data_IF_135484081407
#
_entry.id   IF_135484081407
#
_cell.length_a   1.000
_cell.length_b   1.000
_cell.length_c   1.000
_cell.angle_alpha   90.00
_cell.angle_beta   90.00
_cell.angle_gamma   90.00
#
_symmetry.space_group_name_H-M   'P 1'
#
loop_
_entity.id
_entity.type
_entity.pdbx_description
1 polymer ?
#
# COMPACT_ATOMS: atom_id res chain seq x y z
N UNK A 1 8.25 15.02 -17.59
CA UNK A 1 7.75 14.64 -15.83
C UNK A 1 8.07 13.01 -15.83
N UNK A 2 8.95 12.74 -14.63
CA UNK A 2 9.23 11.15 -14.20
C UNK A 2 7.99 10.67 -13.48
N UNK A 3 7.89 9.54 -13.03
CA UNK A 3 6.91 9.38 -12.78
C UNK A 3 7.43 7.84 -11.77
N UNK A 4 7.57 8.22 -10.33
CA UNK A 4 8.06 6.71 -9.54
C UNK A 4 7.12 6.12 -9.14
N UNK A 5 7.39 4.81 -8.89
CA UNK A 5 6.47 4.22 -8.06
C UNK A 5 5.35 3.59 -8.57
N UNK A 6 4.72 4.39 -9.86
CA UNK A 6 3.45 4.08 -10.60
C UNK A 6 3.57 4.48 -12.02
N UNK A 7 2.84 4.02 -12.82
CA UNK A 7 3.03 3.68 -14.60
C UNK A 7 1.91 4.20 -15.09
N UNK A 8 0.47 4.19 -14.26
CA UNK A 8 -0.68 4.43 -14.57
C UNK A 8 -0.98 6.71 -14.49
N UNK A 9 -1.45 7.13 -15.34
CA UNK A 9 -2.25 8.65 -14.87
C UNK A 9 -3.10 8.82 -14.14
N UNK A 10 -3.88 7.82 -13.81
CA UNK A 10 -5.04 7.89 -13.12
C UNK A 10 -4.39 7.22 -11.56
N UNK A 11 -3.00 7.14 -11.18
CA UNK A 11 -2.56 7.46 -9.81
C UNK A 11 -2.05 8.46 -9.72
N UNK A 12 -1.79 9.31 -10.60
CA UNK A 12 -0.93 11.01 -10.56
C UNK A 12 -2.01 11.49 -9.80
N UNK A 13 -0.64 12.98 -9.75
CA UNK A 13 -1.61 14.20 -8.81
C UNK A 13 -2.56 14.53 -10.55
N UNK A 14 -3.75 15.52 -9.88
CA UNK A 14 -4.87 15.56 -11.03
C UNK A 14 -4.06 16.64 -11.91
N UNK A 15 -4.48 16.47 -13.41
CA UNK A 15 -3.64 17.56 -14.01
C UNK A 15 -2.41 16.42 -15.02
N UNK A 16 -2.01 15.38 -14.53
CA UNK A 16 -0.84 14.43 -14.85
C UNK A 16 -1.03 13.97 -16.78
N UNK A 17 -2.51 14.09 -16.74
CA UNK A 17 -2.58 13.66 -18.43
C UNK A 17 -2.12 14.94 -18.67
N UNK A 18 -1.55 16.36 -18.81
CA UNK A 18 -1.54 17.31 -19.59
C UNK A 18 0.22 17.75 -19.53
N UNK A 19 0.94 17.00 -18.69
CA UNK A 19 2.22 16.94 -18.63
C UNK A 19 2.91 15.67 -19.25
N UNK A 20 3.96 16.11 -20.48
CA UNK A 20 4.46 14.87 -21.39
C UNK A 20 5.21 13.63 -19.72
N UNK A 21 4.87 12.57 -20.01
CA UNK A 21 6.19 11.91 -19.29
C UNK A 21 7.57 11.34 -20.03
N UNK A 22 8.78 11.39 -19.33
CA UNK A 22 10.02 11.48 -20.09
C UNK A 22 10.66 10.19 -19.59
N UNK A 23 10.86 9.86 -18.30
CA UNK A 23 10.52 9.00 -17.64
C UNK A 23 9.85 8.04 -16.78
N UNK A 24 9.59 7.01 -16.42
CA UNK A 24 9.42 5.97 -15.12
C UNK A 24 9.84 4.63 -14.58
N UNK A 25 10.24 4.56 -13.41
CA UNK A 25 10.90 4.17 -12.98
C UNK A 25 9.78 3.23 -11.79
N UNK A 26 9.98 2.26 -12.32
CA UNK A 26 8.78 1.22 -11.66
C UNK A 26 8.93 -0.20 -11.40
N UNK A 27 8.08 -0.69 -10.42
CA UNK A 27 8.01 -2.11 -9.57
C UNK A 27 6.97 -2.70 -10.38
N UNK A 28 5.73 -2.18 -10.51
CA UNK A 28 4.31 -2.81 -10.63
C UNK A 28 4.49 -3.73 -12.57
N UNK A 29 3.46 -3.71 -12.66
CA UNK A 29 2.64 -4.32 -13.88
C UNK A 29 2.47 -3.01 -14.70
N UNK A 30 2.96 -3.30 -16.01
CA UNK A 30 2.86 -1.78 -17.04
C UNK A 30 1.42 -1.76 -17.11
N UNK A 31 0.75 -0.59 -17.37
CA UNK A 31 -0.59 -0.10 -17.10
C UNK A 31 -1.09 0.94 -18.27
N UNK A 32 0.48 1.85 -18.30
CA UNK A 32 0.76 3.21 -19.06
C UNK A 32 0.02 2.65 -20.53
N UNK A 33 -0.65 3.97 -21.09
CA UNK A 33 -1.04 4.63 -22.02
C UNK A 33 0.37 4.39 -23.41
N UNK A 34 0.44 4.27 -24.03
CA UNK A 34 1.29 4.22 -25.21
C UNK A 34 1.36 5.66 -25.31
N UNK A 35 2.98 5.58 -25.15
CA UNK A 35 3.63 7.50 -25.10
C UNK A 35 3.61 7.82 -26.77
N UNK A 36 3.62 9.37 -26.91
CA UNK A 36 3.60 9.98 -28.28
C UNK A 36 5.31 9.86 -28.99
N UNK A 37 5.95 10.59 -27.55
CA UNK A 37 7.40 10.19 -28.19
C UNK A 37 7.91 9.25 -27.21
N UNK A 38 9.56 8.49 -27.28
CA UNK A 38 10.13 7.41 -26.74
C UNK A 38 10.31 7.70 -25.62
N UNK A 39 10.19 7.04 -24.68
CA UNK A 39 10.80 7.63 -23.17
C UNK A 39 11.92 6.51 -22.45
N UNK A 40 12.15 6.80 -21.31
CA UNK A 40 13.34 6.00 -20.67
C UNK A 40 12.49 5.36 -19.75
N UNK A 41 11.97 3.87 -19.63
CA UNK A 41 11.45 3.13 -18.81
C UNK A 41 12.08 1.80 -17.60
N UNK A 42 12.77 2.57 -16.96
CA UNK A 42 12.87 1.40 -15.86
C UNK A 42 12.54 0.94 -15.42
N UNK A 43 12.15 -0.82 -15.61
CA UNK A 43 10.96 -1.57 -15.05
C UNK A 43 11.43 -3.00 -14.41
N UNK A 44 11.61 -3.56 -13.01
CA UNK A 44 12.11 -5.15 -12.80
C UNK A 44 11.04 -5.57 -11.92
N UNK A 45 10.87 -6.82 -12.05
CA UNK A 45 10.25 -7.29 -10.95
C UNK A 45 11.27 -7.87 -9.71
N UNK A 46 11.06 -6.55 -8.91
CA UNK A 46 11.38 -6.73 -8.17
C UNK A 46 10.68 -6.00 -6.31
N UNK A 47 10.57 -6.37 -5.09
CA UNK A 47 9.69 -5.91 -4.14
C UNK A 47 9.36 -4.58 -4.16
N UNK A 48 10.05 -3.83 -4.70
CA UNK A 48 10.25 -1.83 -4.42
C UNK A 48 10.89 -1.25 -5.38
N UNK A 49 9.88 -0.42 -5.70
CA UNK A 49 10.86 0.89 -6.42
C UNK A 49 12.25 1.30 -5.74
N UNK A 50 12.05 1.28 -4.95
CA UNK A 50 12.91 1.71 -3.96
C UNK A 50 14.89 0.89 -4.19
N UNK A 51 14.19 -0.69 -4.22
CA UNK A 51 14.89 -1.19 -4.92
C UNK A 51 15.89 -0.73 -6.03
N UNK A 52 15.15 -0.15 -7.11
CA UNK A 52 15.55 -0.14 -8.44
C UNK A 52 16.21 1.59 -7.97
N UNK A 53 15.73 2.35 -7.61
CA UNK A 53 16.65 3.91 -7.36
C UNK A 53 17.64 3.64 -6.30
N UNK A 54 17.85 2.78 -5.98
CA UNK A 54 19.36 2.32 -4.67
C UNK A 54 20.35 1.38 -5.40
N UNK A 55 19.87 0.92 -6.77
CA UNK A 55 20.41 -0.03 -7.80
C UNK A 55 20.82 1.09 -8.69
N UNK A 56 20.40 2.13 -8.85
CA UNK A 56 20.72 3.27 -9.87
C UNK A 56 21.97 3.94 -9.05
N UNK A 57 21.63 4.31 -8.08
CA UNK A 57 23.01 4.98 -6.97
C UNK A 57 24.49 4.23 -7.02
N UNK A 58 23.79 2.88 -6.99
CA UNK A 58 25.28 1.89 -7.09
C UNK A 58 25.68 1.86 -8.78
N UNK A 59 24.71 1.86 -9.64
CA UNK A 59 25.26 1.65 -11.16
C UNK A 59 25.83 2.71 -11.26
N UNK A 60 25.93 3.94 -11.02
CA UNK A 60 26.01 5.44 -11.24
C UNK A 60 27.36 5.29 -10.14
N UNK A 61 27.52 4.37 -9.66
CA UNK A 61 28.87 4.35 -8.25
C UNK A 61 29.16 5.64 -7.50
N UNK A 62 27.84 6.43 -7.12
CA UNK A 62 27.26 6.91 -5.97
C UNK A 62 26.82 6.36 -5.10
N UNK A 63 26.79 7.14 -3.87
CA UNK A 63 26.30 7.12 -2.57
C UNK A 63 25.26 7.56 -2.30
N UNK A 64 24.14 7.29 -1.56
CA UNK A 64 23.89 8.11 -0.89
C UNK A 64 23.52 8.91 0.48
N UNK A 65 23.32 9.67 0.77
CA UNK A 65 23.33 10.36 1.91
C UNK A 65 22.89 9.36 3.32
N UNK A 66 23.16 9.12 4.41
CA UNK A 66 22.70 8.57 5.57
C UNK A 66 21.19 8.97 5.46
N UNK A 67 20.33 10.09 5.31
CA UNK A 67 18.79 10.35 5.24
C UNK A 67 18.37 9.34 4.07
N UNK A 68 18.97 9.87 2.94
CA UNK A 68 18.43 9.07 1.66
C UNK A 68 18.51 7.36 1.35
N UNK A 69 19.61 7.04 2.56
CA UNK A 69 19.51 5.71 2.45
C UNK A 69 18.72 4.73 3.41
N UNK A 70 18.45 5.82 4.62
CA UNK A 70 17.37 5.53 5.56
C UNK A 70 16.00 5.62 4.82
N UNK A 71 15.61 6.43 4.15
CA UNK A 71 14.17 6.70 3.43
C UNK A 71 13.86 5.88 2.17
N UNK A 72 15.18 5.38 1.41
CA UNK A 72 15.17 4.26 0.35
C UNK A 72 14.87 2.59 1.43
N UNK A 73 15.32 2.58 2.54
CA UNK A 73 15.47 1.30 3.13
C UNK A 73 14.14 1.03 3.89
N UNK A 74 13.48 2.64 4.36
CA UNK A 74 12.61 2.49 4.44
C UNK A 74 11.18 2.50 4.08
N UNK A 75 10.81 2.67 2.31
CA UNK A 75 10.39 2.01 1.41
C UNK A 75 10.20 0.78 0.84
N UNK A 76 11.50 0.04 1.09
CA UNK A 76 11.96 -0.88 0.57
C UNK A 76 11.48 -2.23 1.89
N UNK A 77 11.81 -2.09 3.25
CA UNK A 77 10.69 -2.64 3.94
C UNK A 77 9.72 -2.49 4.34
N UNK A 78 8.79 -1.76 4.39
CA UNK A 78 7.58 -1.45 4.04
C UNK A 78 6.79 -2.13 2.80
N UNK A 79 7.13 -1.93 1.47
CA UNK A 79 6.45 -2.54 0.47
C UNK A 79 7.26 -4.07 0.50
N UNK A 80 7.69 -5.18 0.88
CA UNK A 80 8.16 -6.08 1.12
C UNK A 80 7.85 -6.80 2.51
N UNK A 81 7.32 -5.88 3.52
CA UNK A 81 7.19 -6.38 4.99
C UNK A 81 8.34 -6.96 5.59
N UNK A 82 9.29 -5.98 5.80
CA UNK A 82 10.05 -6.63 6.06
C UNK A 82 10.75 -8.03 5.98
N UNK A 83 11.31 -8.25 4.08
CA UNK A 83 11.59 -8.97 3.26
C UNK A 83 10.64 -10.17 3.47
N UNK A 84 9.33 -10.41 4.15
CA UNK A 84 8.08 -11.46 3.74
C UNK A 84 7.12 -11.39 2.83
N UNK A 85 7.23 -10.25 1.81
CA UNK A 85 6.33 -10.27 1.19
C UNK A 85 6.61 -11.38 -0.15
N UNK A 86 5.86 -12.31 -0.53
CA UNK A 86 6.14 -13.12 -1.73
C UNK A 86 6.50 -12.04 -3.45
N UNK A 87 6.32 -10.73 -2.99
CA UNK A 87 7.18 -10.59 -4.34
C UNK A 87 8.63 -10.11 -3.85
N UNK A 88 9.48 -10.39 -2.83
CA UNK A 88 10.55 -10.25 -2.40
C UNK A 88 11.33 -10.89 -2.91
N UNK A 89 12.41 -10.21 -3.73
CA UNK A 89 13.54 -10.91 -4.70
C UNK A 89 15.12 -10.90 -3.34
N UNK A 90 16.12 -11.54 -3.97
CA UNK A 90 17.53 -11.68 -3.28
C UNK A 90 17.70 -10.02 -3.75
N UNK A 91 17.44 -9.41 -5.21
CA UNK A 91 18.15 -8.43 -5.00
C UNK A 91 17.27 -7.16 -3.95
N UNK A 92 16.13 -7.41 -3.82
CA UNK A 92 15.61 -6.45 -2.55
C UNK A 92 16.44 -6.42 -0.76
N UNK A 93 16.20 -7.98 -0.85
CA UNK A 93 17.91 -8.49 0.34
C UNK A 93 19.13 -7.60 0.19
N UNK A 94 19.67 -7.80 -1.10
CA UNK A 94 20.75 -6.83 -1.20
C UNK A 94 21.51 -5.52 -1.33
N UNK A 95 19.97 -4.97 -1.79
CA UNK A 95 20.37 -3.68 -2.05
C UNK A 95 20.01 -3.56 -0.30
N UNK A 96 18.48 -3.66 0.39
CA UNK A 96 18.52 -3.51 1.87
C UNK A 96 20.01 -3.64 2.61
N UNK A 97 20.37 -4.42 2.89
CA UNK A 97 22.18 -5.33 3.67
C UNK A 97 22.96 -3.65 3.00
N UNK A 98 22.95 -3.51 1.48
CA UNK A 98 23.50 -2.46 1.36
C UNK A 98 23.24 -0.87 2.07
N UNK A 99 21.73 -0.64 2.22
CA UNK A 99 21.18 0.55 2.59
C UNK A 99 21.51 0.91 4.56
N UNK A 100 21.76 -0.29 4.76
CA UNK A 100 21.39 -0.47 6.20
C UNK A 100 22.94 -0.09 6.71
N UNK A 101 24.18 -0.58 6.06
CA UNK A 101 25.44 0.19 5.85
C UNK A 101 25.63 1.36 5.55
N UNK A 102 24.93 1.90 5.03
CA UNK A 102 24.53 3.64 4.69
C UNK A 102 24.00 4.40 5.95
N UNK A 103 22.81 3.96 6.25
CA UNK A 103 21.82 4.41 6.95
C UNK A 103 22.32 4.79 8.65
N UNK A 104 23.24 3.56 9.08
CA UNK A 104 23.50 2.81 10.41
C UNK A 104 21.96 2.60 11.44
N UNK A 105 21.12 2.26 10.45
CA UNK A 105 20.26 1.94 11.12
C UNK A 105 19.68 0.26 10.34
N UNK A 106 18.97 -0.59 11.16
CA UNK A 106 18.33 -1.67 10.13
C UNK A 106 17.07 -1.46 10.15
N UNK A 107 16.68 -2.36 9.00
CA UNK A 107 14.90 -2.47 8.58
C UNK A 107 13.95 -2.89 9.85
N UNK A 108 14.28 -3.55 10.96
CA UNK A 108 13.93 -4.20 11.79
C UNK A 108 14.08 -2.78 12.85
N UNK A 109 14.47 -2.14 13.07
CA UNK A 109 14.80 -1.16 13.83
C UNK A 109 13.75 0.01 12.89
N UNK A 110 13.66 0.14 11.85
CA UNK A 110 12.58 1.16 11.24
C UNK A 110 10.98 0.59 11.16
N UNK A 111 11.08 -0.58 10.69
CA UNK A 111 9.96 -1.16 11.13
C UNK A 111 9.10 -0.91 12.50
N UNK A 112 10.15 -1.63 13.51
CA UNK A 112 9.68 -0.99 15.32
C UNK A 112 9.38 0.64 15.24
N UNK A 113 9.92 1.33 14.27
CA UNK A 113 10.10 2.81 14.29
C UNK A 113 8.27 3.31 14.07
N UNK A 114 8.30 3.05 12.41
CA UNK A 114 6.55 2.79 11.46
C UNK A 114 5.68 2.08 12.60
N UNK A 115 6.22 1.14 13.53
CA UNK A 115 4.64 0.66 14.23
C UNK A 115 4.40 1.14 15.74
N UNK A 116 5.48 2.44 15.51
CA UNK A 116 4.82 3.32 16.84
C UNK A 116 4.30 4.19 16.49
N UNK A 117 4.40 4.44 15.31
CA UNK A 117 3.07 6.05 14.80
C UNK A 117 1.80 5.25 15.12
N UNK A 118 1.22 6.13 15.59
CA UNK A 118 -0.28 6.20 16.30
C UNK A 118 -1.31 5.24 15.43
N UNK A 119 -1.64 4.04 15.55
CA UNK A 119 -2.99 3.11 15.36
C UNK A 119 -3.86 4.09 13.87
N UNK A 120 -4.04 4.42 12.94
CA UNK A 120 -5.15 5.02 12.50
C UNK A 120 -6.97 4.20 13.09
N UNK A 121 -6.71 2.99 13.63
CA UNK A 121 -7.70 2.73 14.52
C UNK A 121 -7.59 3.58 15.90
N UNK A 122 -6.94 3.94 16.49
CA UNK A 122 -6.38 5.02 17.51
C UNK A 122 -6.79 6.20 17.44
N UNK A 123 -6.79 6.88 16.38
CA UNK A 123 -6.65 8.32 16.04
C UNK A 123 -7.87 8.80 15.00
N UNK A 124 -7.96 7.30 14.29
CA UNK A 124 -9.04 8.66 13.44
C UNK A 124 -10.27 7.71 13.57
N UNK A 125 -11.58 8.70 13.14
CA UNK A 125 -12.73 8.17 13.48
C UNK A 125 -13.18 7.19 12.71
N UNK A 126 -14.02 6.02 12.57
CA UNK A 126 -14.55 5.12 12.09
C UNK A 126 -15.14 5.69 10.76
N UNK A 127 -15.50 6.33 10.19
CA UNK A 127 -15.43 6.87 8.78
C UNK A 127 -14.59 7.38 8.35
N UNK A 128 -13.12 7.55 8.61
CA UNK A 128 -12.07 8.02 8.28
C UNK A 128 -11.60 6.65 7.98
N UNK A 129 -11.77 5.60 9.04
CA UNK A 129 -11.18 4.35 8.87
C UNK A 129 -11.60 3.54 7.50
N UNK A 130 -13.02 3.50 7.53
CA UNK A 130 -13.96 3.14 6.85
C UNK A 130 -13.75 3.65 5.27
N UNK A 131 -13.22 4.70 5.33
CA UNK A 131 -12.87 5.67 3.38
C UNK A 131 -11.34 5.92 3.42
N UNK A 132 -10.54 5.27 4.34
CA UNK A 132 -9.28 5.43 4.01
C UNK A 132 -8.38 5.14 2.68
N UNK A 133 -9.02 3.66 2.62
CA UNK A 133 -8.52 3.29 1.14
C UNK A 133 -9.78 2.44 0.13
N UNK A 134 -11.07 2.44 0.51
CA UNK A 134 -12.42 2.47 0.27
C UNK A 134 -12.56 2.73 -1.39
N UNK A 135 -12.76 1.17 -2.15
CA UNK A 135 -13.36 1.41 -3.05
C UNK A 135 -14.74 0.42 -3.24
N UNK A 136 -15.24 0.93 -4.61
CA UNK A 136 -16.54 0.56 -4.33
C UNK A 136 -16.37 -0.31 -6.06
N UNK A 137 -17.64 -1.15 -5.83
CA UNK A 137 -18.01 -2.34 -6.65
C UNK A 137 -18.80 -2.93 -7.51
N UNK A 138 -19.57 -2.85 -8.71
CA UNK A 138 -20.85 -3.56 -8.87
C UNK A 138 -20.23 -4.36 -9.67
N UNK A 139 -20.63 -5.66 -9.31
CA UNK A 139 -20.74 -7.11 -9.83
C UNK A 139 -21.88 -7.78 -9.89
N UNK A 140 -22.22 -8.19 -11.25
CA UNK A 140 -23.80 -8.50 -11.66
C UNK A 140 -24.96 -7.60 -10.66
N UNK A 141 -25.85 -8.60 -9.80
CA UNK A 141 -26.08 -7.42 -9.41
C UNK A 141 -26.75 -6.86 -8.22
N UNK A 142 -24.81 -7.19 -7.54
CA UNK A 142 -24.55 -6.78 -6.31
C UNK A 142 -23.52 -5.42 -6.29
N UNK A 143 -24.27 -4.15 -5.59
CA UNK A 143 -22.95 -3.46 -5.36
C UNK A 143 -22.75 -3.56 -3.53
N UNK A 144 -21.12 -3.10 -3.66
CA UNK A 144 -20.39 -3.12 -2.43
C UNK A 144 -19.42 -2.61 -2.63
N UNK A 145 -18.67 -2.31 -1.32
CA UNK A 145 -17.59 -1.61 -0.83
C UNK A 145 -16.50 -2.59 -0.29
N UNK A 146 -14.88 -2.60 -0.86
CA UNK A 146 -14.14 -2.83 0.20
C UNK A 146 -13.28 -1.50 0.63
N UNK A 147 -13.06 -1.86 1.95
CA UNK A 147 -12.48 -1.04 2.57
C UNK A 147 -10.46 -1.94 3.26
N UNK A 148 -10.04 -0.91 3.42
CA UNK A 148 -8.49 -1.58 3.61
C UNK A 148 -7.93 -0.81 4.89
N UNK A 149 -7.11 -0.75 5.63
CA UNK A 149 -6.63 -0.12 6.57
C UNK A 149 -5.49 -1.51 7.13
N UNK A 150 -4.23 -1.17 7.02
CA UNK A 150 -3.10 -1.61 8.50
C UNK A 150 -3.23 -0.90 9.93
N UNK A 151 -2.75 -2.26 10.46
CA UNK A 151 -3.26 -2.26 11.95
C UNK A 151 -2.30 -2.48 12.63
N UNK A 152 -1.65 -2.16 13.64
CA UNK A 152 -0.78 -3.14 14.60
C UNK A 152 -1.19 -3.12 15.74
N UNK A 153 -2.73 -2.95 16.21
CA UNK A 153 -3.19 -3.58 17.10
C UNK A 153 -4.44 -3.92 17.24
N UNK A 154 -4.88 -5.41 16.67
CA UNK A 154 -6.11 -5.74 16.21
C UNK A 154 -6.93 -5.72 17.20
N UNK A 155 -6.44 -5.50 18.79
CA UNK A 155 -7.55 -5.40 19.46
C UNK A 155 -8.63 -4.44 19.68
N UNK A 156 -7.85 -3.17 18.71
CA UNK A 156 -8.40 -2.06 18.79
C UNK A 156 -9.59 -2.30 17.64
N UNK A 157 -9.55 -3.10 16.85
CA UNK A 157 -10.71 -3.59 16.14
C UNK A 157 -11.57 -3.96 16.91
N UNK A 158 -11.59 -4.66 17.49
CA UNK A 158 -12.59 -5.24 18.52
C UNK A 158 -13.46 -4.58 19.49
N UNK A 159 -12.58 -4.13 20.40
CA UNK A 159 -13.05 -2.64 21.07
C UNK A 159 -13.50 -1.75 20.02
N UNK A 160 -13.69 -1.17 18.82
CA UNK A 160 -14.24 -0.50 17.97
C UNK A 160 -14.86 -1.01 16.89
N UNK A 161 -15.29 -2.49 17.21
CA UNK A 161 -16.34 -3.68 16.39
C UNK A 161 -17.64 -2.46 15.86
N UNK A 162 -18.41 -2.78 17.38
CA UNK A 162 -19.79 -1.71 17.11
C UNK A 162 -20.12 -0.64 15.90
N UNK A 163 -19.12 0.40 16.56
CA UNK A 163 -19.02 1.64 16.28
C UNK A 163 -18.53 1.50 14.59
N UNK A 164 -17.75 0.68 13.80
CA UNK A 164 -17.19 0.71 12.82
C UNK A 164 -18.79 -0.17 11.91
N UNK A 165 -19.11 -1.16 12.41
CA UNK A 165 -20.43 -2.04 11.70
C UNK A 165 -21.00 -1.02 11.90
N UNK A 166 -21.92 0.10 12.88
CA UNK A 166 -22.73 0.62 12.98
C UNK A 166 -22.34 1.92 11.78
N UNK A 167 -21.64 2.42 11.48
CA UNK A 167 -20.48 3.00 10.49
C UNK A 167 -21.20 2.40 9.11
N UNK A 168 -20.60 1.61 9.01
CA UNK A 168 -20.74 0.85 7.88
C UNK A 168 -22.26 0.79 7.48
N UNK A 169 -22.80 0.35 8.00
CA UNK A 169 -24.44 -0.05 7.63
C UNK A 169 -24.95 1.49 7.20
N UNK A 170 -24.94 2.48 8.10
CA UNK A 170 -24.76 3.99 7.74
C UNK A 170 -24.82 4.51 5.81
N UNK A 171 -23.55 4.01 5.62
CA UNK A 171 -22.88 3.55 4.53
C UNK A 171 -23.55 2.78 3.79
N UNK A 172 -24.08 1.62 3.52
CA UNK A 172 -24.81 0.51 2.80
C UNK A 172 -26.17 1.31 2.72
N UNK A 173 -27.06 1.83 3.08
CA UNK A 173 -27.98 2.62 3.94
C UNK A 173 -27.88 3.75 2.43
N UNK A 174 -27.33 4.94 3.04
CA UNK A 174 -26.79 5.84 1.82
C UNK A 174 -26.73 5.78 0.70
N UNK A 175 -25.61 5.10 0.52
CA UNK A 175 -24.92 4.48 -1.09
C UNK A 175 -25.69 3.70 -1.80
N UNK A 176 -27.15 2.89 -0.95
CA UNK A 176 -27.44 1.36 -1.37
C UNK A 176 -26.92 0.61 -2.04
N UNK A 177 -25.44 0.37 -0.70
CA UNK A 177 -24.83 -0.88 -0.88
C UNK A 177 -25.74 -2.13 -0.75
N UNK A 178 -25.46 -3.37 -0.94
CA UNK A 178 -25.36 -5.00 -0.62
C UNK A 178 -24.58 -5.11 0.57
N UNK A 179 -23.17 -4.59 0.54
CA UNK A 179 -22.81 -4.89 2.03
C UNK A 179 -20.79 -3.88 1.58
N UNK A 180 -20.35 -4.02 2.86
CA UNK A 180 -18.93 -3.46 2.75
C UNK A 180 -18.54 -4.33 3.79
N UNK A 181 -17.31 -4.86 3.45
CA UNK A 181 -15.95 -5.32 4.09
C UNK A 181 -14.66 -4.61 4.60
N UNK A 182 -14.25 -4.41 5.54
CA UNK A 182 -13.37 -3.47 5.80
C UNK A 182 -11.99 -4.98 6.29
N UNK A 183 -11.32 -4.63 5.50
CA UNK A 183 -9.87 -5.87 5.82
C UNK A 183 -8.81 -4.95 6.37
N UNK A 184 -8.92 -5.77 7.78
CA UNK A 184 -7.66 -4.93 8.97
C UNK A 184 -6.50 -5.76 8.79
N UNK A 185 -5.03 -5.61 8.59
CA UNK A 185 -4.49 -6.10 8.26
C UNK A 185 -3.10 -6.14 9.29
N UNK A 186 -2.77 -6.76 10.23
CA UNK A 186 -1.08 -6.37 10.90
C UNK A 186 0.00 -6.94 9.98
N UNK A 187 0.66 -5.91 9.31
CA UNK A 187 1.57 -5.96 8.40
C UNK A 187 2.85 -6.91 9.07
N UNK A 188 2.90 -6.89 10.36
CA UNK A 188 3.97 -7.05 11.26
C UNK A 188 3.51 -9.04 11.69
N UNK A 189 2.86 -9.04 11.94
CA UNK A 189 2.20 -10.42 11.92
C UNK A 189 1.85 -11.34 11.06
N UNK A 190 1.69 -10.45 10.11
CA UNK A 190 1.18 -11.16 8.64
C UNK A 190 -0.19 -11.97 8.44
N UNK A 191 -0.99 -11.43 9.78
CA UNK A 191 -2.29 -11.95 9.38
C UNK A 191 -3.46 -10.59 9.93
N UNK A 192 -4.64 -10.68 9.19
CA UNK A 192 -5.97 -9.77 8.36
C UNK A 192 -6.74 -10.74 9.33
N UNK A 193 -7.98 -9.53 10.16
CA UNK A 193 -9.22 -9.64 10.37
C UNK A 193 -9.57 -9.35 8.96
N UNK A 194 -11.12 -9.59 8.91
CA UNK A 194 -12.10 -9.51 7.58
C UNK A 194 -13.59 -8.70 8.53
N UNK A 195 -13.74 -7.49 8.58
CA UNK A 195 -15.07 -7.12 9.26
C UNK A 195 -15.84 -7.02 8.22
N UNK A 196 -17.09 -7.20 8.25
CA UNK A 196 -18.62 -7.42 6.77
C UNK A 196 -19.26 -7.06 8.19
N UNK A 197 -20.06 -5.71 7.32
CA UNK A 197 -21.53 -5.16 7.23
C UNK A 197 -22.61 -5.76 5.93
N UNK A 198 -23.66 -5.52 6.23
CA UNK A 198 -24.74 -5.82 5.36
C UNK A 198 -26.05 -6.99 5.35
N UNK A 199 -26.51 -7.46 4.21
CA UNK A 199 -27.56 -8.34 4.84
C UNK A 199 -26.96 -10.06 4.83
N UNK A 200 -27.51 -10.54 6.10
CA UNK A 200 -26.90 -11.50 6.58
C UNK A 200 -27.32 -12.80 5.19
N UNK A 201 -28.22 -12.83 4.48
CA UNK A 201 -27.99 -14.35 3.81
C UNK A 201 -27.10 -13.85 2.28
N UNK A 202 -26.60 -12.34 2.72
CA UNK A 202 -25.34 -11.94 1.39
C UNK A 202 -24.01 -12.31 2.24
N UNK A 203 -23.76 -12.40 3.14
CA UNK A 203 -22.67 -12.53 4.18
C UNK A 203 -22.15 -13.85 4.62
N UNK A 204 -23.80 -14.39 4.50
CA UNK A 204 -23.79 -16.22 4.44
C UNK A 204 -23.01 -16.75 3.31
N UNK A 205 -23.00 -16.38 2.45
CA UNK A 205 -22.53 -16.56 0.87
C UNK A 205 -21.50 -16.52 0.67
N UNK A 206 -20.38 -15.23 1.35
CA UNK A 206 -18.80 -15.17 0.82
C UNK A 206 -18.51 -16.12 0.77
N UNK A 207 -17.57 -16.73 0.76
CA UNK A 207 -16.62 -18.09 0.58
C UNK A 207 -15.23 -17.45 0.96
N UNK A 208 -15.21 -17.72 2.60
CA UNK A 208 -14.03 -17.54 3.47
C UNK A 208 -13.46 -19.12 4.14
#
# INVERSE_FOLDING_TARGET
MILVDHNEVTQGIPGLEEIPVIEVVDHHRIGMKPTVEPIKFTADAVGSTCTLVAGMYRSAGLRPTKEIAGLLLCGLITDTLLYQSPTTTAQDRAIGAWLEKISGTTGGELMEGLMRIDSPLAVKTSLEVINADRKNYEENTYRFALSQVEENNLELLHRRRDELLKDMNGIIEREGLDFIALLVTDPVRGNSELLIAGAVPIIRALPY
#
